data_IF_401034062003
#
_entry.id   IF_401034062003
#
_cell.length_a   1.000
_cell.length_b   1.000
_cell.length_c   1.000
_cell.angle_alpha   90.00
_cell.angle_beta   90.00
_cell.angle_gamma   90.00
#
_symmetry.space_group_name_H-M   'P 1'
#
loop_
_entity.id
_entity.type
_entity.pdbx_description
1 polymer ?
#
# COMPACT_ATOMS: atom_id res chain seq x y z
N UNK A 1 -47.06 7.85 19.06
CA UNK A 1 -46.01 7.34 19.78
C UNK A 1 -45.40 6.82 18.59
N UNK A 2 -46.11 5.85 17.51
CA UNK A 2 -46.03 5.27 16.51
C UNK A 2 -44.65 5.77 15.70
N UNK A 3 -45.02 6.73 15.45
CA UNK A 3 -43.55 7.44 14.55
C UNK A 3 -42.39 7.95 15.07
N UNK A 4 -42.52 7.99 16.65
CA UNK A 4 -41.00 8.34 17.39
C UNK A 4 -40.46 7.19 17.79
N UNK A 5 -41.22 5.90 17.79
CA UNK A 5 -40.36 4.26 17.48
C UNK A 5 -40.30 4.11 16.54
N UNK A 6 -40.33 4.71 15.00
CA UNK A 6 -39.16 4.58 13.66
C UNK A 6 -38.60 5.23 13.91
N UNK A 7 -38.45 6.63 14.49
CA UNK A 7 -37.14 7.41 14.02
C UNK A 7 -35.90 6.75 15.59
N UNK A 8 -36.21 6.32 16.48
CA UNK A 8 -35.37 5.38 17.50
C UNK A 8 -34.95 4.22 16.65
N UNK A 9 -35.86 3.71 16.42
CA UNK A 9 -35.18 2.35 15.32
C UNK A 9 -34.27 2.63 14.59
N UNK A 10 -34.43 4.09 13.59
CA UNK A 10 -33.97 4.02 12.39
C UNK A 10 -32.49 4.83 12.86
N UNK A 11 -32.42 5.54 14.30
CA UNK A 11 -31.02 6.14 14.80
C UNK A 11 -30.73 5.09 15.33
N UNK A 12 -31.15 3.87 15.96
CA UNK A 12 -30.23 3.24 16.11
C UNK A 12 -29.52 2.16 15.30
N UNK A 13 -29.64 1.90 13.98
CA UNK A 13 -29.30 0.89 13.07
C UNK A 13 -27.67 1.20 12.61
N UNK A 14 -27.21 2.61 12.94
CA UNK A 14 -25.77 2.47 12.75
C UNK A 14 -24.71 1.77 13.71
N UNK A 15 -25.33 1.33 14.98
CA UNK A 15 -24.82 0.81 15.93
C UNK A 15 -24.40 -0.56 15.96
N UNK A 16 -24.25 -1.45 15.26
CA UNK A 16 -24.46 -2.25 14.90
C UNK A 16 -23.15 -3.10 13.77
N UNK A 17 -22.52 -2.00 13.38
CA UNK A 17 -21.32 -2.31 12.58
C UNK A 17 -20.26 -2.37 13.14
N UNK A 18 -20.08 -3.45 13.57
CA UNK A 18 -18.44 -4.06 13.90
C UNK A 18 -17.74 -4.37 12.24
N UNK A 19 -16.62 -3.24 12.19
CA UNK A 19 -15.97 -3.66 11.46
C UNK A 19 -15.15 -4.64 11.50
N UNK A 20 -14.99 -5.95 10.98
CA UNK A 20 -14.03 -6.78 10.78
C UNK A 20 -13.26 -6.83 9.82
N UNK A 21 -11.77 -6.54 10.26
CA UNK A 21 -10.69 -6.19 8.62
C UNK A 21 -9.90 -7.85 8.76
N UNK A 22 -10.35 -9.24 8.04
CA UNK A 22 -9.82 -10.00 7.87
C UNK A 22 -10.09 -10.48 6.02
N UNK A 23 -8.76 -10.72 5.80
CA UNK A 23 -8.96 -11.12 3.99
C UNK A 23 -8.76 -12.86 4.17
N UNK A 24 -10.12 -12.60 3.74
CA UNK A 24 -10.62 -14.11 2.92
C UNK A 24 -10.61 -14.22 1.54
N UNK A 25 -9.89 -15.60 0.71
CA UNK A 25 -9.79 -15.59 -0.41
C UNK A 25 -10.06 -16.81 -0.56
N UNK A 26 -10.40 -17.66 -2.07
CA UNK A 26 -10.72 -19.03 -2.56
C UNK A 26 -9.14 -19.35 -3.27
N UNK A 27 -8.75 -20.30 -2.45
CA UNK A 27 -7.37 -20.67 -2.88
C UNK A 27 -7.52 -22.05 -4.04
N UNK A 28 -7.60 -21.66 -5.03
CA UNK A 28 -7.66 -23.14 -6.36
C UNK A 28 -6.17 -23.94 -5.94
N UNK A 29 -6.98 -25.07 -6.13
CA UNK A 29 -5.57 -26.45 -6.40
C UNK A 29 -4.69 -26.11 -7.55
N UNK A 30 -3.62 -26.15 -6.93
CA UNK A 30 -2.12 -26.48 -7.50
C UNK A 30 -2.05 -24.85 -7.91
N UNK A 31 -2.79 -24.05 -7.44
CA UNK A 31 -2.38 -22.47 -7.73
C UNK A 31 -1.45 -21.88 -6.40
N UNK A 32 -1.37 -20.65 -6.71
CA UNK A 32 -0.42 -19.72 -5.82
C UNK A 32 -0.74 -18.50 -5.56
N UNK A 33 -1.75 -17.95 -4.73
CA UNK A 33 -1.86 -17.17 -4.32
C UNK A 33 -1.12 -15.89 -3.22
N UNK A 34 -0.75 -14.73 -3.48
CA UNK A 34 0.47 -13.70 -2.86
C UNK A 34 -0.26 -12.92 -2.49
N UNK A 35 -0.28 -11.95 -1.33
CA UNK A 35 -0.72 -10.86 -1.00
C UNK A 35 0.93 -9.71 -0.96
N UNK A 36 1.15 -8.84 -0.99
CA UNK A 36 2.01 -8.18 -1.10
C UNK A 36 1.83 -6.58 -0.67
N UNK A 37 2.20 -6.60 0.49
CA UNK A 37 1.90 -5.20 0.89
C UNK A 37 3.51 -4.32 1.13
N UNK A 38 3.24 -3.01 1.39
CA UNK A 38 4.48 -2.15 1.52
C UNK A 38 4.40 -1.60 2.67
N UNK A 39 5.48 -1.59 3.40
CA UNK A 39 5.72 -1.70 4.67
C UNK A 39 6.84 -0.97 5.37
N UNK A 40 7.03 0.34 6.35
CA UNK A 40 8.33 1.30 6.29
C UNK A 40 8.99 0.07 7.26
N UNK A 41 10.44 0.39 7.22
CA UNK A 41 11.86 -0.29 8.27
C UNK A 41 11.55 -0.34 9.63
N UNK A 42 11.74 -1.30 9.91
CA UNK A 42 11.86 -1.34 11.71
C UNK A 42 10.46 -1.59 12.05
N UNK A 43 9.75 -1.92 11.43
CA UNK A 43 7.93 -2.05 11.66
C UNK A 43 7.84 -3.66 11.89
N UNK A 44 7.28 -4.06 13.18
CA UNK A 44 7.20 -5.31 13.91
C UNK A 44 5.46 -5.67 12.80
N UNK A 45 5.54 -6.68 12.19
CA UNK A 45 4.38 -7.33 11.12
C UNK A 45 4.19 -8.62 11.97
N UNK A 46 2.77 -8.75 12.41
CA UNK A 46 2.11 -10.06 12.60
C UNK A 46 1.10 -10.75 12.32
N UNK A 47 0.86 -11.80 11.89
CA UNK A 47 -0.36 -12.70 11.40
C UNK A 47 -0.52 -13.51 11.65
N UNK A 48 -1.62 -13.83 11.85
CA UNK A 48 -2.74 -15.26 11.61
C UNK A 48 -3.40 -16.00 10.60
N UNK A 49 -3.28 -16.87 10.50
CA UNK A 49 -3.64 -17.50 8.96
C UNK A 49 -4.31 -18.84 9.30
N UNK A 50 -5.84 -19.21 8.74
CA UNK A 50 -6.69 -20.46 8.88
C UNK A 50 -6.78 -20.82 7.63
N UNK A 51 -6.59 -22.22 7.43
CA UNK A 51 -7.16 -22.77 5.65
C UNK A 51 -7.88 -23.70 6.25
N UNK A 52 -9.03 -23.50 5.18
CA UNK A 52 -9.85 -24.84 5.65
C UNK A 52 -9.71 -26.36 5.25
N UNK A 53 -9.29 -26.91 5.98
CA UNK A 53 -9.02 -28.76 5.34
C UNK A 53 -9.64 -29.21 4.25
N UNK A 54 -8.91 -29.77 3.54
CA UNK A 54 -9.73 -30.69 2.17
C UNK A 54 -8.55 -32.21 2.33
N UNK A 55 -9.98 -33.12 1.97
CA UNK A 55 -9.15 -34.03 1.71
C UNK A 55 -7.81 -34.24 0.71
N UNK A 56 -6.72 -34.36 0.80
CA UNK A 56 -5.16 -34.89 -0.34
C UNK A 56 -5.11 -33.25 -0.87
N UNK A 57 -5.25 -32.25 0.01
CA UNK A 57 -4.41 -30.79 -0.52
C UNK A 57 -4.02 -30.66 0.76
N UNK A 58 -2.35 -29.82 0.24
CA UNK A 58 -1.48 -29.44 0.97
C UNK A 58 -1.22 -28.49 1.04
N UNK A 59 -1.21 -27.61 1.70
CA UNK A 59 -0.81 -25.73 1.81
C UNK A 59 0.17 -25.86 1.94
N UNK A 60 1.33 -24.70 1.34
CA UNK A 60 2.55 -24.33 1.74
C UNK A 60 2.24 -22.41 1.87
N UNK A 61 2.88 -22.27 2.95
CA UNK A 61 2.81 -20.85 3.22
C UNK A 61 4.68 -20.12 3.07
N UNK A 62 4.39 -19.38 2.52
CA UNK A 62 6.51 -19.19 2.29
C UNK A 62 5.66 -17.23 1.94
N UNK A 63 6.66 -16.74 3.19
CA UNK A 63 6.80 -15.23 3.17
C UNK A 63 8.47 -14.80 2.76
N UNK A 64 8.06 -13.30 2.00
CA UNK A 64 9.54 -13.44 0.98
C UNK A 64 9.87 -11.23 0.97
N UNK A 65 10.82 -11.36 0.80
CA UNK A 65 11.23 -9.93 0.82
C UNK A 65 11.12 -9.85 -0.11
N UNK A 66 11.49 -8.01 -1.18
CA UNK A 66 11.39 -8.02 -2.60
C UNK A 66 12.99 -8.40 -2.95
N UNK A 67 14.07 -8.67 -1.81
CA UNK A 67 15.21 -9.13 -2.77
C UNK A 67 15.31 -10.94 -2.52
N UNK A 68 13.37 -11.17 -2.23
CA UNK A 68 13.20 -13.06 -2.37
C UNK A 68 14.08 -13.55 -1.51
N UNK A 69 14.34 -13.00 -0.09
CA UNK A 69 15.00 -13.11 1.18
C UNK A 69 13.71 -13.90 1.48
N UNK A 70 13.39 -15.38 1.92
CA UNK A 70 12.51 -15.99 2.78
C UNK A 70 12.62 -15.67 4.43
N UNK A 71 11.78 -14.70 4.73
CA UNK A 71 11.18 -14.50 6.04
C UNK A 71 10.53 -15.15 6.93
N UNK A 72 9.52 -16.15 6.12
CA UNK A 72 9.06 -17.52 6.79
C UNK A 72 8.86 -18.49 5.93
N UNK A 73 8.86 -19.86 6.43
CA UNK A 73 8.20 -21.01 5.57
C UNK A 73 7.52 -22.11 6.68
N UNK A 74 6.65 -22.49 5.46
CA UNK A 74 5.71 -23.86 6.67
C UNK A 74 5.58 -24.36 5.67
N UNK A 75 5.82 -25.42 5.75
CA UNK A 75 5.19 -26.56 4.51
C UNK A 75 3.91 -27.61 5.15
N UNK A 76 2.61 -27.54 5.02
CA UNK A 76 1.67 -28.24 5.61
C UNK A 76 0.94 -27.32 6.26
N UNK A 77 0.92 -26.06 6.14
CA UNK A 77 -0.03 -25.09 6.88
C UNK A 77 -1.22 -25.43 6.70
N UNK A 78 -1.93 -25.63 7.64
CA UNK A 78 -2.95 -25.49 8.21
C UNK A 78 -3.69 -24.25 9.28
N UNK A 79 -3.39 -24.13 10.69
CA UNK A 79 -3.41 -23.05 11.10
C UNK A 79 -2.34 -22.54 11.86
N UNK A 80 -1.84 -21.33 12.34
CA UNK A 80 -0.73 -20.60 12.33
C UNK A 80 -0.77 -19.07 12.89
N UNK A 81 0.45 -18.86 13.26
CA UNK A 81 0.88 -17.35 13.59
C UNK A 81 2.46 -16.94 13.10
N UNK A 82 2.33 -16.22 12.29
CA UNK A 82 3.77 -15.76 12.02
C UNK A 82 3.86 -14.61 12.62
N UNK A 83 5.63 -14.16 12.51
CA UNK A 83 6.10 -12.56 13.38
C UNK A 83 7.19 -12.18 12.48
N UNK A 84 7.64 -11.41 12.19
CA UNK A 84 8.88 -10.84 11.70
C UNK A 84 8.86 -9.32 11.55
N UNK A 85 10.17 -8.86 11.09
CA UNK A 85 10.37 -7.57 11.72
C UNK A 85 10.70 -7.01 10.29
N UNK A 86 10.26 -5.80 9.38
CA UNK A 86 11.02 -5.63 8.00
C UNK A 86 12.59 -4.28 8.65
N UNK A 87 13.19 -4.87 8.06
CA UNK A 87 14.80 -4.98 7.79
C UNK A 87 15.10 -3.38 7.07
N UNK A 88 14.19 -3.36 5.62
CA UNK A 88 14.21 -2.13 4.48
C UNK A 88 12.91 -1.81 4.82
N UNK A 89 12.90 -0.32 4.21
CA UNK A 89 11.40 0.32 3.60
C UNK A 89 11.60 -0.81 2.06
N UNK A 90 10.37 -1.90 2.12
CA UNK A 90 10.79 -2.54 1.17
C UNK A 90 9.33 -3.58 1.16
N UNK A 91 8.71 -4.13 0.22
CA UNK A 91 7.53 -4.89 0.31
C UNK A 91 7.89 -6.62 0.62
N UNK A 92 6.96 -6.70 0.91
CA UNK A 92 7.12 -8.58 1.51
C UNK A 92 6.14 -8.87 0.72
N UNK A 93 5.78 -10.69 0.34
CA UNK A 93 4.75 -10.97 -0.19
C UNK A 93 4.50 -11.87 0.65
N UNK A 94 3.56 -12.52 0.93
CA UNK A 94 2.70 -13.64 1.78
C UNK A 94 2.20 -14.63 0.29
N UNK A 95 2.68 -15.64 0.04
CA UNK A 95 2.40 -16.43 -0.72
C UNK A 95 1.55 -18.06 0.08
N UNK A 96 0.51 -18.14 -0.05
CA UNK A 96 -0.32 -19.86 0.00
C UNK A 96 0.19 -20.19 -1.22
N UNK A 97 0.42 -21.76 -1.08
CA UNK A 97 0.72 -22.40 -3.02
C UNK A 97 0.21 -23.56 -1.89
N UNK A 98 -1.40 -24.14 -3.21
CA UNK A 98 -1.51 -25.04 -2.97
C UNK A 98 -1.30 -26.22 -3.82
N UNK A 99 -1.03 -27.68 -3.04
CA UNK A 99 -0.32 -29.23 -3.88
C UNK A 99 -1.22 -29.66 -3.93
N UNK A 100 -1.60 -30.41 -4.82
CA UNK A 100 -2.75 -31.86 -4.51
C UNK A 100 -2.11 -32.92 -5.80
N UNK A 101 -2.55 -34.53 -5.25
CA UNK A 101 -1.54 -35.57 -5.89
C UNK A 101 -2.79 -34.97 -7.24
N UNK A 102 -1.90 -35.28 -8.69
CA UNK A 102 -2.35 -35.46 -9.81
C UNK A 102 -3.33 -36.87 -9.94
N UNK A 103 -5.03 -36.80 -9.97
CA UNK A 103 -5.37 -37.53 -10.43
C UNK A 103 -7.16 -38.17 -9.50
N UNK A 104 -7.12 -36.98 -8.38
CA UNK A 104 -8.47 -37.31 -7.57
C UNK A 104 -9.47 -36.02 -7.85
N UNK A 105 -10.25 -36.25 -9.25
CA UNK A 105 -11.73 -35.43 -9.33
C UNK A 105 -11.55 -34.32 -9.37
N UNK A 106 -12.49 -33.69 -9.29
CA UNK A 106 -12.71 -32.20 -9.13
C UNK A 106 -12.45 -31.86 -7.83
N UNK A 107 -11.42 -31.34 -7.27
CA UNK A 107 -11.34 -31.31 -5.62
C UNK A 107 -11.76 -29.54 -5.55
N UNK A 108 -12.45 -29.09 -4.59
CA UNK A 108 -13.00 -28.02 -4.03
C UNK A 108 -11.83 -27.07 -4.05
N UNK A 109 -12.10 -25.92 -3.75
CA UNK A 109 -11.11 -24.39 -3.77
C UNK A 109 -10.92 -24.73 -2.03
N UNK A 110 -9.69 -24.36 -1.46
CA UNK A 110 -9.47 -24.03 -0.11
C UNK A 110 -9.98 -22.57 0.38
N UNK A 111 -10.90 -22.26 1.66
CA UNK A 111 -10.34 -21.31 2.09
C UNK A 111 -9.66 -20.70 2.84
N UNK A 112 -8.81 -19.59 2.53
CA UNK A 112 -7.65 -19.21 2.90
C UNK A 112 -8.32 -18.09 4.06
N UNK A 113 -8.50 -17.55 5.70
CA UNK A 113 -7.78 -16.28 6.05
C UNK A 113 -7.22 -16.14 6.70
N UNK A 114 -6.97 -14.68 6.11
CA UNK A 114 -5.74 -14.00 6.92
C UNK A 114 -6.14 -12.96 7.48
N UNK A 115 -5.35 -12.91 8.74
CA UNK A 115 -5.40 -11.46 9.41
C UNK A 115 -3.99 -10.94 10.11
N UNK A 116 -3.89 -9.58 9.29
CA UNK A 116 -2.51 -9.29 9.69
C UNK A 116 -2.37 -7.64 10.20
N UNK A 117 -1.53 -7.53 10.80
CA UNK A 117 -1.41 -6.32 12.03
C UNK A 117 0.22 -6.23 11.91
N UNK A 118 0.30 -4.58 11.48
CA UNK A 118 1.57 -4.39 11.58
C UNK A 118 1.68 -3.19 12.89
N UNK A 119 2.85 -2.71 13.02
CA UNK A 119 3.40 -1.50 14.11
C UNK A 119 2.99 -2.13 15.38
N UNK A 120 2.11 -0.83 15.58
CA UNK A 120 1.97 -0.80 16.95
C UNK A 120 0.51 -1.98 17.35
N UNK A 121 -0.32 -2.09 16.88
CA UNK A 121 -1.42 -2.85 16.71
C UNK A 121 -0.81 -4.52 16.37
N UNK A 122 0.66 -5.10 15.82
CA UNK A 122 1.53 -6.02 15.99
C UNK A 122 1.45 -6.23 17.49
N UNK A 123 1.79 -5.19 18.08
CA UNK A 123 2.41 -5.33 19.68
C UNK A 123 1.75 -6.24 20.30
N UNK A 124 1.90 -6.91 21.85
CA UNK A 124 1.32 -7.86 22.63
C UNK A 124 1.30 -6.51 23.71
N UNK A 125 0.75 -5.58 24.16
CA UNK A 125 0.86 -4.76 24.88
C UNK A 125 0.36 -5.72 26.35
N UNK A 126 0.12 -6.90 26.36
CA UNK A 126 -0.21 -7.84 27.89
C UNK A 126 0.67 -8.93 28.07
N UNK A 127 1.69 -9.32 27.29
CA UNK A 127 2.89 -9.85 27.31
C UNK A 127 3.95 -8.73 28.13
N UNK A 128 3.90 -7.82 27.01
CA UNK A 128 4.92 -6.85 27.65
C UNK A 128 4.55 -6.15 29.25
N UNK A 129 3.39 -6.09 29.22
CA UNK A 129 2.71 -5.63 30.83
C UNK A 129 3.05 -6.66 31.82
N UNK A 130 3.11 -8.01 31.68
CA UNK A 130 3.49 -9.02 32.89
C UNK A 130 4.66 -9.16 32.91
N UNK A 131 5.78 -8.82 31.67
CA UNK A 131 7.16 -9.21 31.81
C UNK A 131 7.41 -7.50 32.73
N UNK A 132 7.06 -6.39 32.25
CA UNK A 132 7.59 -5.41 33.08
C UNK A 132 7.12 -5.11 34.36
N UNK A 133 5.53 -6.12 34.55
CA UNK A 133 5.16 -5.54 35.51
C UNK A 133 4.11 -4.11 35.58
N UNK A 134 4.12 -3.68 34.60
CA UNK A 134 3.09 -2.30 34.22
C UNK A 134 1.77 -2.64 34.91
N UNK A 135 1.45 -1.33 36.17
CA UNK A 135 0.39 -0.93 36.47
C UNK A 135 -1.01 -1.12 35.14
N UNK A 136 -2.10 -1.59 34.96
CA UNK A 136 -3.11 -1.03 34.01
C UNK A 136 -2.82 -0.08 33.26
N UNK A 137 -3.40 1.41 33.83
CA UNK A 137 -2.94 2.29 33.47
C UNK A 137 -1.61 2.80 32.46
N UNK A 138 -0.66 2.26 33.12
CA UNK A 138 1.00 2.83 32.48
C UNK A 138 0.93 1.93 31.40
N UNK A 139 0.17 0.97 31.37
CA UNK A 139 0.39 0.23 30.05
C UNK A 139 -0.41 0.99 28.82
N UNK A 140 -1.95 1.83 28.94
CA UNK A 140 -2.58 2.39 28.18
C UNK A 140 -1.78 3.63 27.59
N UNK A 141 -1.01 4.16 28.55
CA UNK A 141 -0.21 5.11 28.64
C UNK A 141 0.94 5.14 27.49
N UNK A 142 1.53 3.77 27.69
CA UNK A 142 2.64 3.44 27.08
C UNK A 142 2.23 3.13 25.32
N UNK A 143 1.16 2.50 25.69
CA UNK A 143 0.52 2.24 23.90
C UNK A 143 0.17 3.56 23.30
N UNK A 144 -0.17 4.51 24.04
CA UNK A 144 -0.39 5.98 23.21
C UNK A 144 0.79 6.76 23.17
N UNK A 145 1.85 6.56 23.89
CA UNK A 145 3.20 6.75 23.67
C UNK A 145 3.57 5.74 22.41
N UNK A 146 3.65 5.18 22.08
CA UNK A 146 4.14 4.35 20.88
C UNK A 146 3.30 4.43 19.68
N UNK A 147 1.87 5.23 19.98
CA UNK A 147 0.91 5.28 18.56
C UNK A 147 1.16 6.64 18.19
N UNK A 148 1.44 7.62 18.85
CA UNK A 148 2.37 8.74 19.07
C UNK A 148 3.23 8.93 18.03
N UNK A 149 4.47 8.22 19.03
CA UNK A 149 5.52 8.29 18.14
C UNK A 149 5.59 7.84 16.47
N UNK A 150 4.75 6.57 16.14
CA UNK A 150 4.33 6.21 15.07
C UNK A 150 3.62 7.13 14.07
N UNK A 151 2.41 7.77 14.59
CA UNK A 151 2.00 8.96 13.61
C UNK A 151 2.99 9.87 13.17
N UNK A 152 4.00 10.89 14.07
CA UNK A 152 4.81 11.65 14.20
C UNK A 152 5.95 11.40 12.82
N UNK A 153 6.23 10.10 12.84
CA UNK A 153 7.44 9.24 11.92
C UNK A 153 6.71 9.06 10.72
N UNK A 154 5.30 9.07 10.65
CA UNK A 154 4.36 8.62 9.52
C UNK A 154 4.05 10.63 8.74
N UNK A 155 3.65 11.55 9.64
CA UNK A 155 3.68 12.76 9.19
C UNK A 155 5.24 13.38 8.64
N UNK A 156 6.64 12.67 9.40
CA UNK A 156 7.80 13.32 9.11
C UNK A 156 8.16 12.45 7.85
N UNK A 157 7.85 11.30 7.08
CA UNK A 157 7.82 10.72 5.99
C UNK A 157 7.17 11.22 4.97
N UNK A 158 5.93 11.35 5.01
CA UNK A 158 4.66 12.21 4.47
C UNK A 158 5.18 13.54 3.82
N UNK A 159 5.72 14.45 4.75
CA UNK A 159 6.15 16.10 4.83
C UNK A 159 7.96 15.63 3.94
N UNK A 160 8.42 15.09 4.08
CA UNK A 160 9.96 14.45 3.11
C UNK A 160 8.79 14.28 1.59
N UNK A 161 8.04 13.57 1.69
CA UNK A 161 7.80 13.38 0.27
C UNK A 161 7.63 14.20 -0.33
N UNK A 162 6.30 15.06 0.06
CA UNK A 162 5.88 16.16 -0.30
C UNK A 162 6.92 17.29 -0.74
N UNK A 163 7.99 17.47 0.08
CA UNK A 163 9.04 18.15 -0.23
C UNK A 163 9.46 17.73 -2.06
N UNK A 164 9.72 16.41 -2.20
CA UNK A 164 10.54 16.19 -3.22
C UNK A 164 9.82 16.11 -4.24
N UNK A 165 8.44 16.17 -4.25
CA UNK A 165 7.84 16.75 -5.17
C UNK A 165 7.32 17.70 -5.99
N UNK A 166 7.17 18.17 -4.45
CA UNK A 166 7.69 20.05 -4.73
C UNK A 166 8.56 20.59 -5.50
N UNK A 167 9.55 19.59 -4.81
CA UNK A 167 11.14 20.41 -5.82
C UNK A 167 10.86 19.71 -7.02
N UNK A 168 10.73 18.46 -7.69
CA UNK A 168 10.76 18.03 -8.92
C UNK A 168 9.67 18.87 -9.37
N UNK A 169 8.22 19.50 -9.59
CA UNK A 169 7.46 20.34 -9.34
C UNK A 169 8.00 21.44 -9.77
N UNK A 170 8.77 21.82 -8.89
CA UNK A 170 9.21 23.20 -9.54
C UNK A 170 10.66 23.06 -10.65
N UNK A 171 11.36 22.63 -10.55
CA UNK A 171 12.46 22.39 -11.50
C UNK A 171 11.76 22.03 -12.84
N UNK A 172 10.05 21.24 -13.32
CA UNK A 172 9.58 20.88 -14.20
C UNK A 172 9.15 21.93 -14.72
N UNK A 173 8.40 22.87 -14.00
CA UNK A 173 7.90 23.97 -14.44
C UNK A 173 8.97 25.09 -14.93
N UNK A 174 10.29 25.36 -13.91
CA UNK A 174 11.07 26.02 -14.18
C UNK A 174 11.80 25.67 -16.12
N UNK A 175 11.64 24.18 -16.42
CA UNK A 175 12.43 23.67 -17.35
C UNK A 175 11.37 24.34 -18.53
N UNK A 176 9.90 23.95 -18.24
CA UNK A 176 8.78 24.37 -19.21
C UNK A 176 8.69 25.96 -19.36
N UNK A 177 8.89 26.62 -18.59
CA UNK A 177 9.02 28.16 -18.46
C UNK A 177 9.97 28.72 -19.69
N UNK A 178 11.31 28.15 -19.26
CA UNK A 178 12.67 28.65 -20.19
C UNK A 178 12.35 27.51 -21.59
N UNK A 179 11.95 27.10 -22.26
CA UNK A 179 11.33 26.53 -23.75
C UNK A 179 10.27 27.28 -23.82
N UNK A 180 9.33 27.35 -23.14
CA UNK A 180 8.25 28.25 -23.83
C UNK A 180 8.34 29.50 -24.06
N UNK A 181 9.67 30.26 -23.66
CA UNK A 181 10.51 31.48 -23.69
C UNK A 181 10.98 31.79 -25.31
N UNK A 182 11.52 30.47 -25.47
CA UNK A 182 12.97 30.01 -26.17
C UNK A 182 12.04 29.94 -27.77
N UNK A 183 10.80 29.41 -27.12
CA UNK A 183 9.78 29.03 -28.05
C UNK A 183 8.93 30.74 -28.94
N UNK A 184 8.63 31.12 -27.92
CA UNK A 184 7.99 32.47 -28.19
C UNK A 184 9.15 33.17 -29.19
N UNK A 185 10.26 33.63 -28.89
CA UNK A 185 11.23 34.11 -29.49
C UNK A 185 11.74 33.39 -30.77
N UNK A 186 11.40 32.43 -30.86
CA UNK A 186 11.84 31.83 -32.45
C UNK A 186 10.83 31.95 -33.29
N UNK A 187 9.46 32.17 -33.05
CA UNK A 187 8.37 32.34 -33.30
C UNK A 187 8.22 33.90 -33.69
N UNK A 188 8.73 34.88 -32.97
CA UNK A 188 8.93 36.17 -33.56
C UNK A 188 9.95 36.40 -34.25
N UNK A 189 10.92 35.91 -33.90
CA UNK A 189 12.23 35.69 -35.03
C UNK A 189 12.27 35.37 -36.28
N UNK A 190 10.94 33.80 -36.65
CA UNK A 190 11.10 33.76 -37.95
C UNK A 190 9.32 34.78 -38.62
N UNK A 191 8.56 34.95 -37.70
CA UNK A 191 7.52 36.22 -37.93
C UNK A 191 8.73 37.73 -38.97
N UNK A 192 9.23 38.03 -38.25
CA UNK A 192 10.17 39.07 -38.84
C UNK A 192 10.88 38.70 -39.91
N UNK A 193 11.22 37.97 -40.06
CA UNK A 193 11.99 36.79 -40.99
C UNK A 193 11.58 36.99 -42.47
N UNK A 194 9.97 36.25 -42.09
CA UNK A 194 9.18 36.56 -43.20
C UNK A 194 8.66 37.50 -43.68
N UNK A 195 8.53 38.48 -42.72
CA UNK A 195 7.74 39.65 -43.29
C UNK A 195 9.43 40.45 -44.01
N UNK A 196 10.44 40.29 -43.48
CA UNK A 196 11.48 40.63 -44.65
C UNK A 196 11.86 40.34 -45.67
N UNK A 197 11.78 38.77 -45.74
CA UNK A 197 11.73 37.89 -47.04
C UNK A 197 11.29 38.95 -48.13
N UNK A 198 9.61 38.83 -47.86
CA UNK A 198 8.32 39.42 -48.62
C UNK A 198 9.00 40.51 -49.09
N UNK A 199 9.13 41.05 -47.99
CA UNK A 199 9.72 43.07 -48.54
C UNK A 199 10.67 43.12 -49.36
N UNK A 200 11.83 41.77 -49.68
CA UNK A 200 12.87 42.07 -50.14
C UNK A 200 12.40 41.46 -51.82
N UNK A 201 11.58 40.41 -51.81
CA UNK A 201 10.68 40.02 -52.58
C UNK A 201 10.27 40.54 -53.67
N UNK A 202 9.19 41.27 -52.95
CA UNK A 202 8.46 42.65 -54.10
C UNK A 202 9.33 43.49 -54.37
N UNK A 203 10.51 43.66 -53.85
CA UNK A 203 11.74 45.32 -54.02
C UNK A 203 11.83 44.65 -55.16
N UNK A 204 12.68 43.76 -55.53
CA UNK A 204 13.25 42.69 -56.28
C UNK A 204 12.58 42.53 -57.60
N UNK A 205 11.21 42.34 -57.31
CA UNK A 205 10.08 42.04 -58.78
C UNK A 205 9.69 43.55 -59.10
N UNK A 206 9.73 44.42 -58.65
CA UNK A 206 9.36 46.32 -58.65
C UNK A 206 7.62 46.12 -59.11
N UNK A 207 7.10 45.48 -58.00
CA UNK A 207 5.77 45.45 -57.55
C UNK A 207 5.28 46.39 -56.88
N UNK A 208 5.88 47.02 -56.01
CA UNK A 208 5.87 48.16 -55.25
C UNK A 208 7.42 48.82 -55.55
N UNK A 209 6.84 50.74 -55.22
CA UNK A 209 8.72 51.34 -55.37
C UNK A 209 8.70 51.22 -53.96
#
# INVERSE_FOLDING_TARGET
MAAMARVAVLLLLPVLFESVFSISFFLPVNSRKCLREEVHKDVLVTGEYEISEQANTKTNLKITDSSSHTLYSKEDATKGKFAFTTEDYDMFEVCFESKSPMGTGRVPDQLVNLDMKHGVEAKNYEEIAKVEKLKPLEVELRRLEDLSESIVNDFAYMKKREEEMRDTNESTNTRVLYFSIFSMCCLIGLATWQVFYLRRFFKAKKLIE
#
